data_IF_777140649159
#
_entry.id   IF_777140649159
#
_cell.length_a   1.000
_cell.length_b   1.000
_cell.length_c   1.000
_cell.angle_alpha   90.00
_cell.angle_beta   90.00
_cell.angle_gamma   90.00
#
_symmetry.space_group_name_H-M   'P 1'
#
loop_
_entity.id
_entity.type
_entity.pdbx_description
1 polymer ?
#
# COMPACT_ATOMS: atom_id res chain seq x y z
N UNK A 1 -1.68 -16.07 -11.03
CA UNK A 1 -1.03 -14.51 -11.00
C UNK A 1 0.17 -14.64 -9.86
N UNK A 2 0.27 -14.91 -8.67
CA UNK A 2 1.72 -14.95 -7.37
C UNK A 2 2.67 -16.09 -8.25
N UNK A 3 1.59 -17.46 -8.63
CA UNK A 3 2.35 -18.06 -9.03
C UNK A 3 3.76 -18.15 -10.20
N UNK A 4 3.00 -17.59 -11.41
CA UNK A 4 3.15 -17.08 -12.77
C UNK A 4 4.81 -15.88 -11.89
N UNK A 5 4.66 -14.55 -11.46
CA UNK A 5 5.23 -13.80 -10.76
C UNK A 5 6.36 -14.32 -10.08
N UNK A 6 6.44 -15.81 -9.49
CA UNK A 6 7.17 -16.79 -8.46
C UNK A 6 8.36 -17.60 -9.66
N UNK A 7 7.45 -17.93 -10.80
CA UNK A 7 7.84 -19.08 -12.05
C UNK A 7 8.84 -17.96 -12.14
N UNK A 8 9.23 -16.39 -13.32
CA UNK A 8 9.29 -15.75 -13.59
C UNK A 8 10.25 -14.88 -12.91
N UNK A 9 10.53 -14.85 -11.54
CA UNK A 9 11.66 -14.32 -10.85
C UNK A 9 11.75 -12.86 -11.10
N UNK A 10 10.02 -12.17 -11.17
CA UNK A 10 10.05 -10.94 -11.08
C UNK A 10 9.92 -9.78 -10.18
N UNK A 11 9.52 -10.88 -8.72
CA UNK A 11 9.11 -10.08 -7.60
C UNK A 11 10.57 -8.85 -6.88
N UNK A 12 10.31 -7.66 -6.79
CA UNK A 12 11.16 -7.21 -6.44
C UNK A 12 11.31 -6.87 -4.54
N UNK A 13 12.54 -7.08 -4.06
CA UNK A 13 12.44 -6.62 -2.52
C UNK A 13 11.88 -5.30 -1.92
N UNK A 14 11.80 -4.52 -2.66
CA UNK A 14 11.13 -2.79 -2.08
C UNK A 14 10.32 -2.56 -3.29
N UNK A 15 9.24 -1.49 -2.54
CA UNK A 15 8.48 -1.02 -3.26
C UNK A 15 9.13 0.19 -4.08
N UNK A 16 10.18 0.72 -3.78
CA UNK A 16 11.08 1.55 -4.56
C UNK A 16 11.96 0.75 -5.48
N UNK A 17 12.30 -0.25 -5.33
CA UNK A 17 12.64 -1.05 -6.36
C UNK A 17 11.76 -1.97 -7.64
N UNK A 18 10.78 -2.00 -7.15
CA UNK A 18 9.14 -1.70 -7.93
C UNK A 18 8.70 -0.78 -9.00
N UNK A 19 8.92 0.62 -8.14
CA UNK A 19 8.87 1.66 -8.69
C UNK A 19 10.00 2.03 -10.03
N UNK A 20 11.42 1.73 -9.36
CA UNK A 20 12.50 1.85 -10.30
C UNK A 20 12.53 1.09 -12.11
N UNK A 21 12.05 -0.30 -11.76
CA UNK A 21 11.88 -1.16 -12.65
C UNK A 21 10.81 -0.65 -13.57
N UNK A 22 9.45 -0.14 -13.14
CA UNK A 22 8.61 0.26 -14.11
C UNK A 22 9.23 1.78 -14.70
N UNK A 23 9.70 2.69 -14.15
CA UNK A 23 10.12 4.06 -14.55
C UNK A 23 11.59 3.56 -15.98
N UNK A 24 12.34 2.22 -15.62
CA UNK A 24 13.23 1.56 -16.45
C UNK A 24 12.86 0.42 -17.65
N UNK A 25 11.91 0.85 -17.52
CA UNK A 25 10.50 -0.75 -18.29
C UNK A 25 11.29 -1.77 -18.12
N UNK A 26 11.47 -2.14 -17.28
CA UNK A 26 12.17 -3.59 -17.02
C UNK A 26 10.66 -4.37 -16.43
N UNK A 27 9.88 -4.13 -15.94
CA UNK A 27 8.36 -4.23 -15.84
C UNK A 27 7.19 -3.36 -16.20
N UNK A 28 6.79 -4.38 -17.08
CA UNK A 28 5.48 -3.38 -17.24
C UNK A 28 4.34 -2.87 -16.74
N UNK A 29 4.03 -3.81 -15.18
CA UNK A 29 3.05 -3.35 -14.06
C UNK A 29 4.12 -3.78 -13.46
N UNK A 30 3.59 -3.41 -11.72
CA UNK A 30 3.89 -3.31 -10.43
C UNK A 30 2.28 -3.51 -9.65
N UNK A 31 2.56 -4.76 -8.71
CA UNK A 31 1.32 -5.36 -7.93
C UNK A 31 1.97 -4.40 -6.31
N UNK A 32 1.01 -4.39 -6.20
CA UNK A 32 0.96 -3.85 -4.68
C UNK A 32 0.18 -2.89 -3.96
N UNK A 33 0.30 -2.61 -2.66
CA UNK A 33 -0.74 -2.39 -1.76
C UNK A 33 -0.99 -0.85 -2.42
N UNK A 34 -2.29 -0.37 -2.84
CA UNK A 34 -2.96 0.75 -3.11
C UNK A 34 -2.30 2.26 -2.64
N UNK A 35 -2.49 2.60 -1.34
CA UNK A 35 -2.28 3.86 -0.74
C UNK A 35 -0.70 4.09 -0.92
N UNK A 36 0.10 2.78 -0.83
CA UNK A 36 1.44 2.76 -0.57
C UNK A 36 1.93 3.49 -2.17
N UNK A 37 1.00 2.61 -3.14
CA UNK A 37 1.14 3.41 -5.18
C UNK A 37 0.54 4.45 -5.06
N UNK A 38 -0.38 5.21 -4.35
CA UNK A 38 -0.86 6.66 -4.45
C UNK A 38 0.06 7.57 -3.91
N UNK A 39 1.04 7.23 -2.82
CA UNK A 39 1.99 7.99 -2.56
C UNK A 39 2.65 8.24 -3.22
N UNK A 40 3.42 6.94 -3.85
CA UNK A 40 4.76 7.31 -4.87
C UNK A 40 4.31 8.28 -5.88
N UNK A 41 3.17 7.99 -6.55
CA UNK A 41 2.58 8.77 -7.74
C UNK A 41 2.47 10.11 -7.36
N UNK A 42 2.22 10.15 -5.94
CA UNK A 42 2.08 12.18 -5.58
C UNK A 42 2.63 12.75 -5.29
N UNK A 43 4.20 11.35 -5.03
CA UNK A 43 5.53 11.89 -5.40
C UNK A 43 6.62 11.89 -6.24
N UNK A 44 5.93 11.53 -7.80
CA UNK A 44 6.56 11.61 -8.96
C UNK A 44 6.43 13.04 -9.68
N UNK A 45 7.50 13.61 -9.35
CA UNK A 45 7.61 15.30 -10.00
C UNK A 45 7.37 14.91 -11.63
N UNK A 46 8.15 13.80 -12.58
CA UNK A 46 8.23 13.60 -13.50
C UNK A 46 6.63 12.79 -14.52
N UNK A 47 5.63 12.83 -13.71
CA UNK A 47 4.52 12.36 -13.98
C UNK A 47 4.89 10.95 -14.84
N UNK A 48 5.39 9.95 -14.95
CA UNK A 48 5.93 9.00 -15.85
C UNK A 48 4.96 7.96 -15.10
N UNK A 49 4.47 7.60 -13.79
CA UNK A 49 3.76 6.70 -13.01
C UNK A 49 2.38 7.00 -12.53
N UNK A 50 1.95 6.02 -13.26
CA UNK A 50 0.07 6.20 -12.66
C UNK A 50 -0.37 4.78 -11.92
N UNK A 51 -1.48 4.84 -11.34
CA UNK A 51 -1.89 3.73 -10.61
C UNK A 51 -3.57 3.36 -11.11
N UNK A 52 -3.90 2.40 -11.68
CA UNK A 52 -4.63 1.64 -12.66
C UNK A 52 -5.85 0.62 -11.94
N UNK A 53 -6.96 0.86 -12.41
CA UNK A 53 -7.69 -0.40 -11.93
C UNK A 53 -8.55 -0.29 -11.19
N UNK A 54 -9.81 -1.11 -10.55
CA UNK A 54 -10.58 -0.75 -9.85
C UNK A 54 -10.15 -1.67 -8.26
N UNK A 55 -10.30 -0.98 -7.25
CA UNK A 55 -9.83 -1.56 -5.67
C UNK A 55 -10.05 -2.76 -5.75
N UNK A 56 -9.32 -3.58 -5.76
CA UNK A 56 -9.34 -5.25 -5.34
C UNK A 56 -8.44 -5.57 -4.06
N UNK A 57 -9.30 -6.38 -3.35
CA UNK A 57 -8.81 -6.72 -2.35
C UNK A 57 -8.47 -5.57 -1.03
N UNK A 58 -9.36 -4.59 -0.65
CA UNK A 58 -9.74 -3.79 0.10
C UNK A 58 -9.07 -4.11 1.73
N UNK A 59 -8.05 -3.53 2.28
CA UNK A 59 -7.50 -3.83 3.93
C UNK A 59 -7.54 -2.35 4.00
N UNK A 60 -8.28 -2.68 5.62
CA UNK A 60 -8.06 -1.86 6.33
C UNK A 60 -6.75 -1.70 7.12
N UNK A 61 -5.84 -0.40 7.65
CA UNK A 61 -5.40 -0.04 8.39
C UNK A 61 -5.50 0.01 10.07
N UNK A 62 -4.93 -1.18 10.89
CA UNK A 62 -5.34 -0.80 12.31
C UNK A 62 -4.21 -0.80 12.66
N UNK A 63 -4.60 -0.69 14.56
CA UNK A 63 -3.48 -0.87 15.23
C UNK A 63 -3.28 -1.67 16.67
N UNK A 64 -2.70 -2.80 16.57
CA UNK A 64 -2.69 -3.88 17.67
C UNK A 64 -2.51 -3.96 18.60
N UNK A 65 -2.64 -4.25 19.75
CA UNK A 65 -2.13 -4.56 21.02
C UNK A 65 -2.10 -5.81 21.76
N UNK A 66 -1.59 -6.06 22.64
CA UNK A 66 -1.28 -7.52 23.40
C UNK A 66 -2.91 -7.75 23.66
N UNK A 67 -3.34 -9.08 23.85
CA UNK A 67 -4.30 -9.25 23.97
C UNK A 67 -4.61 -9.27 25.96
N UNK A 68 -5.64 -8.95 25.96
CA UNK A 68 -5.98 -7.78 27.23
C UNK A 68 -5.69 -6.76 27.90
N UNK A 69 -5.05 -6.03 26.56
CA UNK A 69 -4.62 -4.38 26.81
C UNK A 69 -6.16 -3.79 27.50
N UNK A 70 -5.61 -2.87 28.05
CA UNK A 70 -6.57 -2.31 28.59
C UNK A 70 -6.19 -0.60 27.81
N UNK A 71 -5.78 -0.41 27.08
CA UNK A 71 -5.68 0.29 26.60
C UNK A 71 -6.22 0.93 25.02
N UNK A 72 -6.84 -1.20 24.39
CA UNK A 72 -7.60 -1.04 22.76
C UNK A 72 -9.22 0.01 23.09
N UNK A 73 -10.12 -0.27 24.03
CA UNK A 73 -10.85 0.28 24.08
C UNK A 73 -11.04 1.87 24.10
N UNK A 74 -9.67 2.52 24.76
CA UNK A 74 -10.03 3.68 24.80
C UNK A 74 -9.70 4.36 23.10
N UNK A 75 -7.88 3.74 22.92
CA UNK A 75 -7.70 4.27 21.73
C UNK A 75 -8.55 3.98 20.57
N UNK A 76 -9.46 2.50 20.40
CA UNK A 76 -10.60 2.66 19.64
C UNK A 76 -12.11 3.93 19.48
N UNK A 77 -11.99 4.07 20.39
CA UNK A 77 -12.83 5.37 21.43
C UNK A 77 -11.91 6.36 20.33
N UNK A 78 -11.01 7.47 20.84
CA UNK A 78 -10.85 8.39 20.35
C UNK A 78 -10.16 8.60 18.57
N UNK A 79 -9.46 7.13 18.18
CA UNK A 79 -9.58 6.91 16.36
C UNK A 79 -11.13 7.30 16.18
N UNK A 80 -12.38 6.56 16.63
CA UNK A 80 -13.20 7.28 16.07
C UNK A 80 -13.93 8.85 16.07
N UNK A 81 -13.57 9.08 17.38
CA UNK A 81 -13.83 10.58 17.30
C UNK A 81 -12.54 11.32 16.61
N UNK A 82 -11.43 11.57 16.11
CA UNK A 82 -10.69 11.30 15.22
C UNK A 82 -11.44 11.41 13.47
N UNK A 83 -11.61 10.25 13.39
CA UNK A 83 -12.42 9.98 11.99
C UNK A 83 -13.75 10.93 11.94
N UNK A 84 -14.17 11.23 12.67
CA UNK A 84 -15.29 11.83 12.55
C UNK A 84 -15.45 13.31 13.12
N UNK A 85 -14.24 13.75 13.12
CA UNK A 85 -13.75 15.39 13.55
C UNK A 85 -13.10 15.59 11.97
N UNK A 86 -13.23 15.02 10.69
CA UNK A 86 -12.49 15.17 9.90
C UNK A 86 -11.31 14.95 9.28
N UNK A 87 -10.14 14.25 10.20
CA UNK A 87 -8.75 13.62 10.37
C UNK A 87 -7.96 13.43 8.93
#
# INVERSE_FOLDING_TARGET
MWDYMGTQRTMKNSVKEGIRAIKNKELDAFIYDATVLDYWVGQDEDCQILTVGSWYALTGYGLAFPRGSKHLLAFNKQLMIYKENGG
#
